data_IF_686122513020
#
_entry.id   IF_686122513020
#
_cell.length_a   1.000
_cell.length_b   1.000
_cell.length_c   1.000
_cell.angle_alpha   90.00
_cell.angle_beta   90.00
_cell.angle_gamma   90.00
#
_symmetry.space_group_name_H-M   'P 1'
#
loop_
_entity.id
_entity.type
_entity.pdbx_description
1 polymer ?
#
# COMPACT_ATOMS: atom_id res chain seq x y z
N UNK A 1 -15.50 48.60 66.88
CA UNK A 1 -15.10 47.06 67.27
C UNK A 1 -15.15 46.42 65.58
N UNK A 2 -14.60 46.70 64.84
CA UNK A 2 -14.60 45.86 62.81
C UNK A 2 -12.81 45.08 63.16
N UNK A 3 -13.09 44.10 63.22
CA UNK A 3 -11.78 43.08 62.62
C UNK A 3 -11.81 43.41 61.25
N UNK A 4 -10.32 43.53 60.47
CA UNK A 4 -9.90 43.62 59.23
C UNK A 4 -9.82 41.82 59.33
N UNK A 5 -9.72 40.71 58.56
CA UNK A 5 -8.88 39.31 58.31
C UNK A 5 -8.07 39.63 57.36
N UNK A 6 -7.14 39.53 57.69
CA UNK A 6 -6.26 39.17 56.58
C UNK A 6 -6.26 37.85 55.57
N UNK A 7 -6.91 37.63 54.59
CA UNK A 7 -6.08 36.16 53.62
C UNK A 7 -5.16 36.44 53.22
N UNK A 8 -4.34 35.36 53.35
CA UNK A 8 -2.72 35.13 52.75
C UNK A 8 -2.91 33.84 52.12
N UNK A 9 -3.06 34.01 50.71
CA UNK A 9 -3.05 33.21 49.54
C UNK A 9 -1.64 33.19 49.25
N UNK A 10 -0.78 31.52 50.10
CA UNK A 10 0.09 30.65 50.08
C UNK A 10 -0.01 30.11 48.36
N UNK A 11 0.78 30.56 47.64
CA UNK A 11 1.22 29.75 46.44
C UNK A 11 1.94 29.04 46.61
N UNK A 12 1.66 27.70 46.30
CA UNK A 12 2.46 26.69 46.73
C UNK A 12 3.32 26.49 45.20
N UNK A 13 4.45 26.63 44.99
CA UNK A 13 5.40 26.53 43.77
C UNK A 13 5.81 24.85 43.74
N UNK A 14 4.87 24.06 43.35
CA UNK A 14 5.76 22.53 43.24
C UNK A 14 6.73 23.31 42.00
N UNK A 15 7.66 22.65 42.26
CA UNK A 15 8.93 21.97 41.47
C UNK A 15 8.43 21.35 40.38
N UNK A 16 8.37 21.66 38.94
CA UNK A 16 8.18 20.48 38.35
C UNK A 16 9.67 19.71 37.93
N UNK A 17 9.89 18.33 38.90
CA UNK A 17 10.73 17.95 38.90
C UNK A 17 11.40 17.61 37.19
N UNK A 18 11.94 17.78 36.17
CA UNK A 18 12.86 17.60 35.57
C UNK A 18 13.62 16.23 35.74
N UNK A 19 12.49 15.11 35.12
CA UNK A 19 12.89 13.80 35.45
C UNK A 19 13.99 13.85 33.81
N UNK A 20 15.34 13.73 34.61
CA UNK A 20 16.15 13.25 33.45
C UNK A 20 16.08 12.16 32.55
N UNK A 21 16.49 12.13 31.63
CA UNK A 21 16.33 10.76 30.78
C UNK A 21 17.11 9.85 31.84
N UNK A 22 17.26 8.32 31.38
CA UNK A 22 17.96 7.78 32.15
C UNK A 22 19.57 7.52 30.74
N UNK A 23 20.65 7.19 31.15
CA UNK A 23 21.49 6.94 29.91
C UNK A 23 21.30 6.12 29.09
N UNK A 24 19.85 5.17 29.36
CA UNK A 24 20.16 4.25 28.01
C UNK A 24 18.85 5.02 27.24
N UNK A 25 17.76 5.60 27.62
CA UNK A 25 17.02 6.53 26.90
C UNK A 25 17.61 7.79 26.32
N UNK A 26 18.86 8.20 26.31
CA UNK A 26 20.07 9.29 26.01
C UNK A 26 20.69 8.35 24.72
N UNK A 27 20.77 7.50 24.99
CA UNK A 27 21.70 6.46 24.08
C UNK A 27 20.84 5.98 23.05
N UNK A 28 19.51 5.39 23.17
CA UNK A 28 18.52 4.69 22.32
C UNK A 28 18.05 6.69 21.86
N UNK A 29 17.96 7.29 22.38
CA UNK A 29 17.42 9.07 21.20
C UNK A 29 18.80 9.03 20.26
N UNK A 30 19.68 9.13 20.37
CA UNK A 30 21.06 9.47 19.98
C UNK A 30 21.25 8.65 18.56
N UNK A 31 21.02 7.44 19.00
CA UNK A 31 20.61 6.39 17.50
C UNK A 31 19.71 6.19 16.24
N UNK A 32 18.17 6.91 17.21
CA UNK A 32 17.56 6.98 16.52
C UNK A 32 17.54 8.46 15.50
N UNK A 33 17.52 9.05 15.99
CA UNK A 33 18.21 10.34 15.77
C UNK A 33 18.99 10.15 14.02
N UNK A 34 19.44 9.00 14.40
CA UNK A 34 21.09 9.14 13.18
C UNK A 34 19.54 8.17 12.37
N UNK A 35 19.24 7.06 12.80
CA UNK A 35 18.48 6.40 12.12
C UNK A 35 17.40 6.69 11.25
N UNK A 36 16.22 7.57 12.07
CA UNK A 36 15.63 8.36 11.07
C UNK A 36 15.99 8.92 10.07
N UNK A 37 16.78 9.71 10.48
CA UNK A 37 17.48 10.65 9.08
C UNK A 37 18.44 9.95 8.51
N UNK A 38 18.43 8.83 8.52
CA UNK A 38 19.25 7.73 7.66
C UNK A 38 18.46 7.16 6.63
N UNK A 39 17.35 6.58 7.35
CA UNK A 39 16.35 5.79 6.97
C UNK A 39 15.55 6.85 5.98
N UNK A 40 15.11 8.30 5.81
CA UNK A 40 14.50 9.07 5.33
C UNK A 40 15.25 9.45 4.20
N UNK A 41 16.18 9.58 4.40
CA UNK A 41 17.29 10.14 3.09
C UNK A 41 17.04 8.94 2.20
N UNK A 42 17.40 7.52 2.78
CA UNK A 42 17.45 6.80 1.64
C UNK A 42 15.94 6.26 1.10
N UNK A 43 14.91 6.15 2.06
CA UNK A 43 13.75 6.21 1.46
C UNK A 43 13.41 6.88 0.67
N UNK A 44 13.58 8.54 0.83
CA UNK A 44 13.55 9.11 -0.49
C UNK A 44 13.78 8.73 -1.87
N UNK A 45 15.20 8.46 -1.71
CA UNK A 45 15.89 8.64 -3.16
C UNK A 45 15.58 7.27 -3.75
N UNK A 46 15.36 5.99 -3.24
CA UNK A 46 14.60 4.71 -3.92
C UNK A 46 13.28 5.18 -3.83
N UNK A 47 12.20 5.81 -3.00
CA UNK A 47 10.92 6.04 -3.48
C UNK A 47 11.21 6.64 -4.73
N UNK A 48 11.79 8.02 -5.04
CA UNK A 48 11.84 8.45 -5.97
C UNK A 48 11.70 7.34 -7.66
N UNK A 49 13.35 6.76 -7.38
CA UNK A 49 13.40 5.87 -8.22
C UNK A 49 12.32 4.79 -8.89
N UNK A 50 11.97 4.40 -7.60
CA UNK A 50 10.65 3.55 -7.79
C UNK A 50 9.38 4.50 -8.77
N UNK A 51 9.02 5.57 -8.12
CA UNK A 51 8.11 6.00 -9.41
C UNK A 51 8.80 6.60 -10.64
N UNK A 52 9.77 6.82 -10.82
CA UNK A 52 10.10 6.75 -12.04
C UNK A 52 10.19 5.03 -13.01
N UNK A 53 10.39 3.92 -12.54
CA UNK A 53 10.30 2.86 -13.13
C UNK A 53 8.57 2.57 -13.05
N UNK A 54 7.92 3.26 -12.22
CA UNK A 54 6.58 2.75 -12.23
C UNK A 54 5.41 3.56 -13.27
N UNK A 55 6.33 4.70 -13.33
CA UNK A 55 5.51 5.86 -14.35
C UNK A 55 6.52 5.96 -15.92
N UNK A 56 7.52 5.52 -15.95
CA UNK A 56 7.97 5.29 -17.08
C UNK A 56 9.09 3.96 -17.01
N UNK A 57 8.48 2.51 -17.41
CA UNK A 57 8.67 1.59 -17.54
C UNK A 57 10.45 1.64 -18.71
N UNK A 58 11.26 1.68 -18.19
CA UNK A 58 12.69 1.47 -19.04
C UNK A 58 14.00 0.65 -18.47
N UNK A 59 14.45 0.06 -19.24
CA UNK A 59 15.60 -0.71 -18.66
C UNK A 59 16.51 0.24 -17.57
N UNK A 60 16.53 1.79 -17.77
CA UNK A 60 17.31 2.84 -17.16
C UNK A 60 16.60 2.99 -15.58
N UNK A 61 15.42 3.02 -15.48
CA UNK A 61 14.49 3.23 -14.46
C UNK A 61 14.37 2.08 -13.56
N UNK A 62 14.14 1.32 -14.31
CA UNK A 62 14.66 -0.48 -13.31
C UNK A 62 16.04 -0.81 -12.50
N UNK A 63 17.09 -0.52 -13.59
CA UNK A 63 18.32 -0.33 -13.12
C UNK A 63 18.48 0.66 -12.07
N UNK A 64 17.81 1.78 -12.01
CA UNK A 64 18.38 3.25 -10.94
C UNK A 64 17.22 2.40 -9.90
N UNK A 65 16.19 1.67 -10.34
CA UNK A 65 14.75 1.18 -8.77
C UNK A 65 15.68 0.08 -7.99
N UNK A 66 16.82 -0.96 -8.78
CA UNK A 66 17.47 -1.68 -8.46
C UNK A 66 18.44 -1.39 -7.52
N UNK A 67 19.35 -0.25 -8.24
CA UNK A 67 20.14 0.20 -7.10
C UNK A 67 20.01 1.22 -5.76
N UNK A 68 19.05 1.53 -5.66
CA UNK A 68 18.66 2.26 -4.85
C UNK A 68 18.10 1.43 -3.90
N UNK A 69 17.11 0.44 -3.91
CA UNK A 69 16.52 -0.32 -3.61
C UNK A 69 17.48 -1.53 -2.49
N UNK A 70 18.59 -2.01 -3.30
CA UNK A 70 19.97 -2.36 -2.86
C UNK A 70 20.63 -1.43 -1.70
N UNK A 71 20.92 -0.30 -1.94
CA UNK A 71 21.08 0.96 -0.76
C UNK A 71 20.42 0.95 0.34
N UNK A 72 18.83 1.06 0.23
CA UNK A 72 18.08 1.05 1.30
C UNK A 72 17.87 0.00 2.01
N UNK A 73 18.26 -1.63 1.35
CA UNK A 73 17.81 -2.92 1.84
C UNK A 73 19.28 -2.81 2.68
N UNK A 74 20.62 -2.30 2.60
CA UNK A 74 21.93 -2.44 3.02
C UNK A 74 21.44 -1.73 4.37
N UNK A 75 21.28 -0.44 4.38
CA UNK A 75 21.06 0.62 5.93
C UNK A 75 19.83 -0.45 6.82
N UNK A 76 18.69 -0.62 5.96
CA UNK A 76 18.03 -1.55 6.94
C UNK A 76 18.43 -2.46 7.77
N UNK A 77 19.19 -2.98 6.64
CA UNK A 77 19.15 -4.86 7.33
C UNK A 77 20.99 -4.29 7.64
N UNK A 78 21.33 -3.35 7.90
CA UNK A 78 22.64 -3.14 8.83
C UNK A 78 22.73 -3.53 10.13
N UNK A 79 24.07 -4.95 10.15
CA UNK A 79 24.04 -5.85 11.14
C UNK A 79 24.06 -4.97 12.81
N UNK A 80 24.92 -3.13 12.37
CA UNK A 80 25.14 -2.37 13.78
C UNK A 80 23.71 -1.45 13.82
N UNK A 81 22.87 -1.63 12.71
CA UNK A 81 21.85 -1.30 13.09
C UNK A 81 20.83 -1.99 14.02
N UNK A 82 21.01 -2.90 13.11
CA UNK A 82 20.19 -4.69 13.97
C UNK A 82 20.32 -4.62 15.69
N UNK A 83 21.92 -5.07 15.44
CA UNK A 83 22.49 -5.72 17.24
C UNK A 83 21.74 -4.46 18.07
N UNK A 84 22.51 -2.71 17.47
CA UNK A 84 22.24 -1.81 18.51
C UNK A 84 20.50 -1.61 18.89
N UNK A 85 19.93 -1.63 17.80
CA UNK A 85 18.33 -2.17 18.26
C UNK A 85 17.82 -3.08 19.23
N UNK A 86 18.27 -4.26 19.03
CA UNK A 86 18.60 -5.43 19.84
C UNK A 86 18.68 -5.38 21.54
N UNK A 87 20.08 -4.72 21.46
CA UNK A 87 20.68 -4.59 22.68
C UNK A 87 19.93 -3.32 23.73
N UNK A 88 19.49 -2.52 22.52
CA UNK A 88 18.71 -1.49 23.63
C UNK A 88 17.26 -2.20 23.97
N UNK A 89 16.80 -2.67 23.38
CA UNK A 89 14.98 -3.70 23.58
C UNK A 89 15.30 -4.86 24.69
N UNK A 90 16.74 -4.85 25.26
CA UNK A 90 17.15 -5.55 26.21
C UNK A 90 16.72 -5.24 27.73
N UNK A 91 16.73 -3.70 27.69
CA UNK A 91 16.61 -2.63 28.40
C UNK A 91 15.35 -2.03 28.25
N UNK A 92 14.28 -2.63 27.52
CA UNK A 92 12.70 -2.17 27.33
C UNK A 92 11.87 -1.11 28.22
N UNK A 93 12.24 -1.68 29.68
CA UNK A 93 11.82 -1.34 30.99
C UNK A 93 12.14 0.50 31.10
N UNK A 94 13.34 0.93 30.60
CA UNK A 94 14.11 2.07 30.81
C UNK A 94 13.41 3.07 29.86
N UNK A 95 13.12 2.60 28.78
CA UNK A 95 13.32 2.97 27.49
C UNK A 95 11.39 3.66 27.61
N UNK A 96 11.32 4.96 26.80
CA UNK A 96 9.81 5.33 26.20
C UNK A 96 9.13 4.70 25.45
N UNK A 97 7.39 4.45 25.34
CA UNK A 97 7.11 3.68 24.71
C UNK A 97 7.10 4.03 23.36
N UNK A 98 7.17 5.48 22.81
CA UNK A 98 7.53 5.60 21.61
C UNK A 98 8.96 5.22 21.13
N UNK A 99 10.43 5.39 22.01
CA UNK A 99 11.41 4.39 21.56
C UNK A 99 11.55 3.16 21.33
N UNK A 100 10.26 2.33 21.70
CA UNK A 100 10.21 0.47 22.00
C UNK A 100 9.52 0.36 20.90
N UNK A 101 8.62 1.38 20.36
CA UNK A 101 8.20 0.96 18.96
C UNK A 101 8.94 1.30 17.76
N UNK A 102 9.92 2.58 18.02
CA UNK A 102 10.75 2.69 16.36
C UNK A 102 11.57 1.57 16.55
N UNK A 103 12.61 0.88 17.74
CA UNK A 103 13.41 -0.18 17.58
C UNK A 103 12.83 -1.17 17.25
N UNK A 104 11.93 -1.66 17.36
CA UNK A 104 10.54 -3.19 16.69
C UNK A 104 10.77 -2.69 15.46
N UNK A 105 10.58 -1.05 15.36
CA UNK A 105 9.72 -1.32 13.32
C UNK A 105 11.28 -1.25 12.94
N UNK A 106 12.42 -0.99 13.70
CA UNK A 106 14.03 -0.86 12.98
C UNK A 106 14.23 -2.31 12.44
N UNK A 107 13.68 -3.20 13.45
CA UNK A 107 14.06 -4.84 13.10
C UNK A 107 13.06 -5.47 11.96
N UNK A 108 11.80 -4.92 12.17
CA UNK A 108 10.84 -4.96 11.45
C UNK A 108 11.19 -4.59 9.51
N UNK A 109 11.68 -3.52 9.50
CA UNK A 109 12.43 -3.08 8.33
C UNK A 109 13.68 -3.69 8.17
N UNK A 110 14.54 -3.94 9.03
CA UNK A 110 15.57 -4.98 8.74
C UNK A 110 14.95 -6.64 8.36
N UNK A 111 14.31 -6.85 8.59
CA UNK A 111 13.65 -8.50 8.90
C UNK A 111 13.39 -8.57 6.75
N UNK A 112 13.23 -7.39 5.90
CA UNK A 112 12.78 -7.48 4.73
C UNK A 112 14.12 -7.07 3.52
N UNK A 113 15.06 -7.21 4.43
CA UNK A 113 16.45 -7.31 3.63
C UNK A 113 18.06 -7.21 4.99
N UNK A 114 17.93 -8.59 5.98
CA UNK A 114 19.14 -8.66 6.61
C UNK A 114 20.37 -8.52 5.58
N UNK A 115 20.89 -7.87 6.28
CA UNK A 115 22.63 -7.69 5.75
C UNK A 115 23.46 -9.04 6.37
N UNK A 116 22.88 -9.56 7.33
CA UNK A 116 23.67 -10.33 7.93
C UNK A 116 24.24 -11.65 6.56
N UNK A 117 22.74 -11.96 5.31
CA UNK A 117 23.28 -12.19 4.09
C UNK A 117 23.15 -11.47 3.26
N UNK A 118 23.93 -10.62 2.94
CA UNK A 118 24.24 -9.78 1.84
C UNK A 118 23.75 -10.17 0.34
N UNK A 119 24.30 -11.60 -0.08
CA UNK A 119 24.15 -12.54 -1.03
C UNK A 119 22.66 -12.54 -1.32
N UNK A 120 21.85 -12.99 -0.33
CA UNK A 120 20.58 -13.28 -0.42
C UNK A 120 19.84 -12.21 -0.65
N UNK A 121 20.17 -10.97 0.07
CA UNK A 121 19.68 -9.90 -0.10
C UNK A 121 19.71 -9.34 -1.11
N UNK A 122 20.85 -9.15 -2.11
CA UNK A 122 21.18 -8.61 -3.45
C UNK A 122 20.36 -9.69 -4.75
N UNK A 123 19.96 -10.83 -4.72
CA UNK A 123 19.05 -12.09 -4.95
C UNK A 123 18.07 -10.92 -4.79
N UNK A 124 17.50 -11.19 -4.02
CA UNK A 124 15.92 -10.68 -3.56
C UNK A 124 15.57 -9.61 -4.48
N UNK A 125 16.28 -8.35 -4.03
CA UNK A 125 15.91 -7.00 -4.70
C UNK A 125 16.13 -7.01 -6.29
N UNK A 126 17.20 -7.72 -6.80
CA UNK A 126 16.93 -8.07 -8.11
C UNK A 126 15.98 -8.88 -8.83
N UNK A 127 15.22 -9.96 -8.07
CA UNK A 127 14.53 -10.94 -8.45
C UNK A 127 13.31 -10.25 -8.64
N UNK A 128 12.99 -8.90 -7.08
CA UNK A 128 11.79 -8.27 -7.28
C UNK A 128 11.57 -7.15 -8.13
N UNK A 129 12.89 -6.28 -8.93
CA UNK A 129 12.90 -5.23 -9.81
C UNK A 129 12.60 -5.86 -10.47
N UNK A 130 12.95 -7.12 -11.48
CA UNK A 130 12.81 -8.30 -12.62
C UNK A 130 11.21 -8.27 -12.48
N UNK A 131 10.67 -8.63 -11.21
CA UNK A 131 9.10 -9.07 -11.56
C UNK A 131 8.30 -7.83 -11.67
N UNK A 132 8.66 -6.65 -10.97
CA UNK A 132 8.03 -5.05 -10.60
C UNK A 132 8.12 -4.97 -12.44
N UNK A 133 9.45 -5.21 -13.17
CA UNK A 133 9.36 -4.64 -14.62
C UNK A 133 8.73 -5.20 -15.53
N UNK A 134 8.64 -6.89 -15.07
CA UNK A 134 7.91 -7.48 -15.82
C UNK A 134 6.03 -7.48 -16.08
N UNK A 135 6.33 -7.01 -15.31
CA UNK A 135 4.34 -6.33 -14.28
C UNK A 135 4.40 -5.25 -15.07
N UNK A 136 4.85 -4.60 -14.64
CA UNK A 136 4.40 -2.71 -14.65
C UNK A 136 4.49 -2.67 -16.50
N UNK A 137 5.60 -3.05 -17.43
CA UNK A 137 5.84 -2.93 -18.95
C UNK A 137 4.58 -4.30 -19.19
N UNK A 138 3.70 -5.59 -19.32
CA UNK A 138 3.25 -5.73 -19.68
C UNK A 138 2.45 -5.48 -21.05
N UNK A 139 2.26 -5.55 -21.68
CA UNK A 139 1.22 -5.20 -23.12
C UNK A 139 0.32 -6.66 -23.17
N UNK A 140 -0.87 -6.59 -22.62
CA UNK A 140 -2.17 -7.47 -22.44
C UNK A 140 -2.29 -7.24 -24.17
N UNK A 141 -3.01 -8.45 -24.89
CA UNK A 141 -3.09 -8.58 -26.34
C UNK A 141 -4.82 -9.37 -26.31
N UNK A 142 -5.76 -8.89 -27.54
CA UNK A 142 -6.97 -9.62 -27.20
C UNK A 142 -6.35 -9.80 -28.61
N UNK A 143 -6.80 -11.20 -29.24
CA UNK A 143 -6.80 -11.19 -30.43
C UNK A 143 -5.71 -10.99 -31.29
N UNK A 144 -4.61 -10.92 -30.53
CA UNK A 144 -3.00 -10.05 -31.03
C UNK A 144 -3.12 -8.59 -31.27
N UNK A 145 -4.08 -8.03 -30.89
CA UNK A 145 -3.95 -6.86 -30.88
C UNK A 145 -3.89 -5.91 -29.44
N UNK A 146 -3.37 -4.73 -29.05
CA UNK A 146 -2.66 -4.33 -27.60
C UNK A 146 -4.43 -4.10 -27.22
N UNK A 147 -4.72 -4.52 -25.68
CA UNK A 147 -5.65 -3.89 -25.06
C UNK A 147 -5.13 -3.51 -23.93
N UNK A 148 -5.81 -2.04 -23.51
CA UNK A 148 -5.37 -1.49 -21.64
C UNK A 148 -6.59 -2.17 -20.28
N UNK A 149 -5.67 -2.27 -19.48
CA UNK A 149 -7.07 -2.48 -18.16
C UNK A 149 -8.19 -2.23 -18.05
N UNK A 150 -7.99 -0.98 -18.69
CA UNK A 150 -9.69 -0.04 -18.65
C UNK A 150 -10.00 -0.50 -19.42
N UNK A 151 -9.62 -0.82 -20.74
CA UNK A 151 -10.90 -1.69 -22.12
C UNK A 151 -10.85 -2.82 -21.62
N UNK A 152 -10.15 -4.05 -20.74
CA UNK A 152 -10.24 -5.26 -20.60
C UNK A 152 -11.93 -5.06 -19.58
N UNK A 153 -11.88 -3.77 -18.98
CA UNK A 153 -12.83 -4.27 -17.59
C UNK A 153 -14.29 -3.39 -18.53
N UNK A 154 -14.03 -2.31 -19.40
CA UNK A 154 -14.94 -2.00 -19.86
C UNK A 154 -15.43 -2.83 -20.80
N UNK A 155 -15.03 -3.83 -21.50
CA UNK A 155 -15.35 -4.59 -22.72
C UNK A 155 -16.14 -5.99 -21.46
N UNK A 156 -15.29 -6.02 -20.07
CA UNK A 156 -16.56 -7.57 -19.33
C UNK A 156 -17.81 -6.82 -18.65
N UNK A 157 -17.73 -5.51 -18.99
CA UNK A 157 -18.69 -4.72 -18.24
C UNK A 157 -19.96 -4.51 -19.21
N UNK A 158 -19.77 -4.17 -20.54
CA UNK A 158 -20.47 -4.05 -21.66
C UNK A 158 -21.24 -5.04 -22.41
N UNK A 159 -20.00 -5.91 -22.25
CA UNK A 159 -20.19 -6.99 -23.82
C UNK A 159 -21.27 -8.10 -22.93
N UNK A 160 -22.58 -8.36 -23.79
CA UNK A 160 -23.34 -9.56 -23.74
C UNK A 160 -22.96 -11.09 -24.20
N UNK A 161 -21.89 -11.40 -25.05
CA UNK A 161 -21.38 -12.15 -25.24
C UNK A 161 -20.03 -13.12 -24.56
N UNK A 162 -20.94 -13.86 -24.63
CA UNK A 162 -19.61 -14.73 -23.21
C UNK A 162 -18.53 -15.19 -23.57
N UNK A 163 -18.91 -15.56 -25.26
CA UNK A 163 -17.46 -16.09 -25.97
C UNK A 163 -16.44 -14.55 -25.93
N UNK A 164 -16.87 -13.53 -26.24
CA UNK A 164 -16.03 -12.23 -26.21
C UNK A 164 -15.25 -12.04 -24.46
N UNK A 165 -16.46 -12.17 -23.86
CA UNK A 165 -16.24 -12.03 -22.21
C UNK A 165 -14.98 -12.82 -21.72
N UNK A 166 -15.06 -14.22 -22.35
CA UNK A 166 -14.35 -15.07 -21.82
C UNK A 166 -12.78 -15.08 -22.79
N UNK A 167 -12.80 -14.86 -23.68
CA UNK A 167 -11.22 -13.85 -24.42
C UNK A 167 -10.98 -12.66 -23.99
N UNK A 168 -11.77 -11.95 -23.72
CA UNK A 168 -11.32 -10.66 -22.58
C UNK A 168 -10.71 -11.02 -21.32
N UNK A 169 -11.47 -11.73 -20.93
CA UNK A 169 -10.89 -12.68 -19.44
C UNK A 169 -9.97 -13.29 -19.75
N UNK A 170 -9.32 -14.02 -20.36
CA UNK A 170 -8.20 -15.03 -20.92
C UNK A 170 -7.34 -13.75 -21.35
N UNK A 171 -7.14 -12.49 -21.91
CA UNK A 171 -6.31 -11.59 -22.40
C UNK A 171 -5.62 -11.24 -21.21
N UNK A 172 -6.94 -11.03 -20.16
CA UNK A 172 -6.00 -10.54 -18.77
C UNK A 172 -5.44 -11.55 -17.87
N UNK A 173 -5.30 -12.65 -18.00
CA UNK A 173 -4.87 -13.86 -17.34
C UNK A 173 -3.44 -14.00 -17.93
N UNK A 174 -3.00 -13.64 -19.33
CA UNK A 174 -1.39 -13.69 -20.57
C UNK A 174 -0.65 -13.24 -19.64
N UNK A 175 -0.88 -12.26 -18.18
CA UNK A 175 0.35 -12.01 -17.39
C UNK A 175 1.27 -12.85 -16.84
N UNK A 176 -0.07 -14.09 -15.88
CA UNK A 176 0.67 -14.74 -15.12
C UNK A 176 1.48 -15.80 -15.64
N UNK A 177 1.38 -16.89 -16.61
CA UNK A 177 2.62 -17.41 -17.15
C UNK A 177 4.08 -16.82 -17.47
N UNK A 178 4.31 -15.59 -17.52
CA UNK A 178 5.33 -14.32 -17.38
C UNK A 178 5.33 -14.53 -16.27
N UNK A 179 4.82 -13.99 -14.84
CA UNK A 179 4.84 -13.82 -14.08
C UNK A 179 5.78 -15.26 -13.05
N UNK A 180 5.38 -16.34 -13.50
CA UNK A 180 5.32 -17.43 -12.81
C UNK A 180 6.02 -18.05 -11.76
N UNK A 181 7.47 -17.97 -12.82
CA UNK A 181 8.63 -18.37 -12.60
C UNK A 181 9.28 -17.90 -11.47
N UNK A 182 9.13 -16.67 -11.71
CA UNK A 182 10.19 -15.54 -10.93
C UNK A 182 9.59 -15.34 -9.43
N UNK A 183 8.13 -15.69 -9.80
CA UNK A 183 7.38 -15.50 -8.12
C UNK A 183 7.95 -16.85 -7.52
N UNK A 184 7.77 -17.95 -7.86
CA UNK A 184 8.15 -19.39 -6.86
C UNK A 184 10.01 -18.89 -6.23
N UNK A 185 10.85 -18.09 -7.46
CA UNK A 185 12.59 -17.68 -6.98
C UNK A 185 12.14 -17.08 -5.99
N UNK A 186 11.01 -16.05 -6.34
CA UNK A 186 10.66 -14.62 -4.94
C UNK A 186 10.40 -15.43 -3.76
N UNK A 187 9.56 -16.24 -3.61
CA UNK A 187 8.74 -17.05 -2.40
C UNK A 187 10.09 -17.70 -1.39
N UNK A 188 11.22 -18.41 -2.25
CA UNK A 188 12.18 -18.50 -2.02
C UNK A 188 13.21 -18.21 -1.12
N UNK A 189 13.38 -16.89 -1.85
CA UNK A 189 14.36 -15.07 -1.49
C UNK A 189 13.58 -15.08 -0.07
N UNK A 190 12.22 -14.81 -0.63
CA UNK A 190 12.07 -14.29 0.61
C UNK A 190 11.78 -14.84 1.87
N UNK A 191 11.25 -16.03 2.00
CA UNK A 191 11.81 -17.08 3.05
C UNK A 191 12.69 -17.16 3.64
N UNK A 192 13.61 -16.83 2.60
CA UNK A 192 15.28 -16.95 3.38
C UNK A 192 15.75 -15.78 4.11
N UNK A 193 15.27 -14.61 3.68
CA UNK A 193 15.64 -13.13 4.01
C UNK A 193 14.75 -13.27 6.01
N UNK A 194 13.21 -14.22 5.59
CA UNK A 194 12.51 -13.82 6.78
C UNK A 194 13.15 -15.10 8.12
N UNK A 195 13.75 -16.17 7.30
CA UNK A 195 14.66 -16.69 8.70
C UNK A 195 15.99 -16.34 9.28
N UNK A 196 16.35 -15.22 8.05
CA UNK A 196 17.62 -15.21 8.66
C UNK A 196 17.32 -14.08 9.81
N UNK A 197 15.90 -13.30 10.08
CA UNK A 197 15.72 -13.00 11.06
C UNK A 197 14.52 -13.61 12.24
N UNK A 198 14.81 -15.04 12.33
CA UNK A 198 14.37 -16.17 13.03
C UNK A 198 12.72 -15.91 12.89
N UNK A 199 12.49 -14.97 11.73
CA UNK A 199 10.93 -15.98 11.37
C UNK A 199 10.79 -16.95 10.82
N UNK A 200 9.59 -17.75 11.22
CA UNK A 200 9.87 -19.12 10.18
C UNK A 200 9.33 -19.02 9.04
N UNK A 201 8.89 -18.40 8.24
CA UNK A 201 8.36 -18.00 6.56
C UNK A 201 8.41 -16.44 6.96
N UNK A 202 8.13 -16.05 5.50
CA UNK A 202 7.82 -14.56 5.14
C UNK A 202 5.95 -14.22 5.20
N UNK A 203 5.65 -15.37 5.42
CA UNK A 203 4.43 -14.81 5.93
C UNK A 203 4.08 -14.46 7.13
N UNK A 204 4.79 -15.08 7.94
CA UNK A 204 5.61 -14.67 9.88
C UNK A 204 5.87 -13.54 9.85
N UNK A 205 6.78 -13.39 9.18
CA UNK A 205 7.22 -11.69 9.04
C UNK A 205 6.18 -10.82 8.63
N UNK A 206 5.26 -10.77 7.61
CA UNK A 206 3.57 -9.97 7.12
C UNK A 206 3.24 -10.13 8.44
N UNK A 207 2.73 -10.61 9.18
CA UNK A 207 2.07 -11.16 10.27
C UNK A 207 2.48 -10.18 11.17
N UNK A 208 3.73 -9.97 11.89
CA UNK A 208 4.21 -9.29 12.50
C UNK A 208 4.42 -7.84 12.45
N UNK A 209 4.05 -7.76 11.34
CA UNK A 209 3.49 -6.08 11.41
C UNK A 209 2.03 -5.38 11.27
N UNK A 210 1.46 -6.68 11.88
CA UNK A 210 -0.24 -6.33 12.25
C UNK A 210 0.13 -6.44 14.05
N UNK A 211 1.13 -6.88 14.48
CA UNK A 211 1.88 -7.15 15.73
C UNK A 211 1.05 -8.59 16.17
N UNK A 212 0.65 -9.32 15.66
CA UNK A 212 0.03 -10.56 15.74
C UNK A 212 1.15 -11.47 15.61
N UNK A 213 0.36 -13.04 16.32
CA UNK A 213 1.11 -14.32 15.69
C UNK A 213 0.20 -14.86 14.55
N UNK A 214 1.19 -15.87 13.87
CA UNK A 214 0.35 -16.57 12.77
C UNK A 214 -0.72 -17.24 12.87
N UNK A 215 -0.78 -17.75 14.03
CA UNK A 215 -1.95 -18.20 14.82
C UNK A 215 -3.23 -17.07 15.48
N UNK A 216 -3.04 -15.89 15.63
CA UNK A 216 -3.80 -15.20 15.77
C UNK A 216 -4.39 -14.94 14.82
N UNK A 217 -3.86 -14.19 13.55
CA UNK A 217 -4.12 -13.81 12.50
C UNK A 217 -4.91 -15.05 11.65
N UNK A 218 -4.56 -16.16 11.72
CA UNK A 218 -5.49 -17.40 11.08
C UNK A 218 -6.64 -17.34 11.89
N UNK A 219 -6.41 -17.33 12.89
CA UNK A 219 -8.24 -17.19 13.60
C UNK A 219 -8.83 -16.47 13.55
N UNK A 220 -8.07 -15.15 13.14
CA UNK A 220 -9.37 -13.91 13.23
C UNK A 220 -9.69 -14.09 11.41
N UNK A 221 -8.93 -14.40 10.63
CA UNK A 221 -9.91 -14.82 9.30
C UNK A 221 -10.93 -16.07 9.29
N UNK A 222 -10.36 -16.99 9.97
CA UNK A 222 -10.99 -18.34 10.31
C UNK A 222 -12.69 -17.33 10.63
N UNK A 223 -12.40 -16.83 11.65
CA UNK A 223 -13.67 -16.43 12.49
C UNK A 223 -14.39 -15.39 11.53
N UNK A 224 -14.09 -14.29 10.78
CA UNK A 224 -14.54 -13.42 9.67
C UNK A 224 -15.13 -14.24 8.62
N UNK A 225 -14.28 -15.33 7.68
CA UNK A 225 -14.96 -16.17 7.46
C UNK A 225 -16.33 -17.02 7.54
N UNK A 226 -16.19 -17.69 8.94
CA UNK A 226 -17.57 -17.96 9.31
C UNK A 226 -18.59 -17.36 9.22
N UNK A 227 -18.21 -16.17 9.83
CA UNK A 227 -19.16 -15.02 10.32
C UNK A 227 -20.17 -15.02 8.92
N UNK A 228 -18.97 -14.20 8.08
CA UNK A 228 -19.63 -13.26 6.72
C UNK A 228 -20.24 -15.10 5.41
N UNK A 229 -19.60 -16.11 5.62
CA UNK A 229 -20.11 -17.24 4.68
C UNK A 229 -21.32 -17.53 4.70
N UNK A 230 -22.28 -17.28 5.71
CA UNK A 230 -23.90 -17.06 5.37
C UNK A 230 -24.64 -16.40 4.33
N UNK A 231 -24.20 -14.89 4.59
CA UNK A 231 -24.24 -13.44 3.69
C UNK A 231 -23.65 -13.80 2.36
N UNK A 232 -22.40 -14.41 2.42
CA UNK A 232 -22.09 -14.96 0.88
C UNK A 232 -22.82 -16.19 0.19
N UNK A 233 -23.38 -16.97 0.55
CA UNK A 233 -23.58 -18.17 0.22
C UNK A 233 -25.17 -17.40 -0.63
N UNK A 234 -25.53 -16.67 0.66
CA UNK A 234 -27.09 -15.71 -0.03
C UNK A 234 -26.52 -15.07 -1.76
N UNK A 235 -25.54 -14.55 -1.38
CA UNK A 235 -25.38 -13.20 -2.53
C UNK A 235 -24.83 -13.90 -3.97
N UNK A 236 -23.88 -15.06 -3.51
CA UNK A 236 -23.81 -15.98 -4.77
C UNK A 236 -24.72 -16.84 -4.98
N UNK A 237 -25.40 -17.24 -4.44
CA UNK A 237 -26.89 -17.55 -4.61
C UNK A 237 -27.57 -16.86 -5.69
N UNK A 238 -28.11 -15.69 -5.29
CA UNK A 238 -28.66 -14.95 -5.89
C UNK A 238 -27.94 -14.53 -7.15
N UNK A 239 -26.53 -14.15 -7.17
CA UNK A 239 -25.72 -13.64 -8.02
C UNK A 239 -25.72 -14.51 -9.13
N UNK A 240 -25.64 -16.04 -9.06
CA UNK A 240 -25.59 -17.53 -9.86
C UNK A 240 -27.05 -17.02 -10.79
N UNK A 241 -28.12 -16.27 -10.75
CA UNK A 241 -29.43 -16.85 -10.77
C UNK A 241 -29.45 -15.65 -11.70
N UNK A 242 -29.29 -14.53 -11.35
CA UNK A 242 -29.39 -13.25 -11.94
C UNK A 242 -28.27 -13.16 -13.36
N UNK A 243 -27.14 -13.67 -12.88
CA UNK A 243 -25.92 -13.60 -14.11
C UNK A 243 -26.23 -14.98 -15.63
N UNK A 244 -27.26 -15.94 -14.61
CA UNK A 244 -27.30 -17.01 -15.34
C UNK A 244 -28.78 -16.27 -16.63
N UNK A 245 -29.90 -15.98 -15.88
CA UNK A 245 -30.62 -14.94 -16.38
C UNK A 245 -30.58 -13.92 -17.61
N UNK A 246 -29.41 -13.13 -17.29
CA UNK A 246 -28.57 -12.11 -17.92
C UNK A 246 -27.63 -12.72 -19.65
N UNK A 247 -27.19 -13.76 -19.25
CA UNK A 247 -26.67 -14.36 -20.53
C UNK A 247 -27.19 -15.82 -20.97
N UNK A 248 -28.51 -15.77 -20.42
CA UNK A 248 -29.69 -16.84 -21.45
C UNK A 248 -29.00 -18.48 -21.00
N UNK A 249 -28.19 -18.41 -19.78
CA UNK A 249 -27.67 -20.06 -19.43
C UNK A 249 -28.95 -20.62 -18.72
N UNK A 250 -27.80 -21.98 -18.53
CA UNK A 250 -28.79 -22.54 -16.96
C UNK A 250 -27.84 -22.23 -16.01
N UNK A 251 -28.66 -22.38 -14.58
CA UNK A 251 -28.21 -21.65 -13.19
C UNK A 251 -26.52 -22.31 -13.21
N UNK A 252 -25.60 -22.41 -13.05
CA UNK A 252 -24.47 -22.87 -12.62
C UNK A 252 -24.26 -23.36 -11.03
N UNK A 253 -23.62 -24.59 -11.42
CA UNK A 253 -22.95 -25.00 -10.04
C UNK A 253 -21.81 -23.80 -9.15
N UNK A 254 -20.99 -23.37 -9.80
CA UNK A 254 -20.08 -22.15 -9.17
C UNK A 254 -20.29 -21.03 -10.54
N UNK A 255 -20.19 -20.43 -10.16
CA UNK A 255 -20.08 -18.64 -11.56
C UNK A 255 -18.92 -18.78 -12.10
N UNK A 256 -18.96 -18.89 -13.63
CA UNK A 256 -17.67 -18.91 -14.24
C UNK A 256 -17.41 -17.45 -14.07
N UNK A 257 -15.86 -17.46 -13.64
CA UNK A 257 -15.15 -16.12 -13.50
C UNK A 257 -15.31 -14.81 -14.60
N UNK A 258 -15.22 -15.37 -16.00
CA UNK A 258 -15.63 -14.32 -16.74
C UNK A 258 -17.05 -13.95 -17.18
N UNK A 259 -17.94 -14.36 -16.61
CA UNK A 259 -19.14 -13.92 -15.98
C UNK A 259 -19.85 -12.58 -15.49
N UNK A 260 -18.47 -12.53 -14.38
CA UNK A 260 -18.42 -11.50 -13.27
C UNK A 260 -17.32 -10.08 -14.36
N UNK A 261 -18.26 -9.01 -14.24
CA UNK A 261 -17.83 -7.83 -14.80
C UNK A 261 -16.49 -7.68 -13.93
N UNK A 262 -15.34 -7.87 -13.77
CA UNK A 262 -14.18 -7.34 -12.97
C UNK A 262 -13.62 -8.81 -13.31
N UNK A 263 -12.37 -8.78 -13.79
CA UNK A 263 -11.10 -9.19 -14.36
C UNK A 263 -10.72 -10.24 -13.18
N UNK A 264 -10.92 -10.02 -12.13
CA UNK A 264 -10.70 -10.88 -11.27
C UNK A 264 -11.60 -11.51 -9.95
N UNK A 265 -12.98 -11.01 -10.37
CA UNK A 265 -14.31 -11.43 -9.30
C UNK A 265 -13.84 -11.18 -8.53
N UNK A 266 -13.56 -9.77 -7.90
CA UNK A 266 -12.82 -9.55 -6.23
C UNK A 266 -13.94 -8.80 -5.95
N UNK A 267 -14.90 -7.58 -7.41
CA UNK A 267 -16.29 -7.18 -7.03
C UNK A 267 -17.03 -7.30 -7.66
N UNK A 268 -18.15 -7.02 -7.77
CA UNK A 268 -19.10 -7.46 -9.19
C UNK A 268 -19.84 -6.64 -9.51
N UNK A 269 -19.59 -5.06 -10.03
CA UNK A 269 -20.25 -4.67 -10.89
C UNK A 269 -21.28 -4.90 -11.68
N UNK A 270 -22.58 -4.38 -11.70
CA UNK A 270 -23.53 -4.33 -13.11
C UNK A 270 -24.22 -4.96 -12.62
N UNK A 271 -24.80 -6.04 -11.52
CA UNK A 271 -24.77 -6.53 -10.72
C UNK A 271 -26.56 -6.40 -10.28
N UNK A 272 -26.81 -5.18 -9.81
CA UNK A 272 -27.53 -4.39 -9.78
C UNK A 272 -27.54 -3.00 -10.24
N UNK A 273 -28.48 -2.81 -11.09
CA UNK A 273 -28.75 -1.33 -11.88
C UNK A 273 -28.90 -0.26 -10.81
N UNK A 274 -29.81 -0.39 -10.26
CA UNK A 274 -29.99 0.92 -9.43
C UNK A 274 -28.70 1.52 -8.71
N UNK A 275 -27.58 0.69 -9.03
CA UNK A 275 -26.40 0.58 -7.99
C UNK A 275 -25.56 1.68 -9.14
N UNK A 276 -25.64 1.50 -10.60
CA UNK A 276 -24.72 1.85 -11.53
C UNK A 276 -24.98 3.61 -11.94
N UNK A 277 -24.08 4.41 -10.89
CA UNK A 277 -23.83 6.11 -10.93
C UNK A 277 -22.97 6.69 -12.28
N UNK A 278 -22.81 5.70 -13.23
CA UNK A 278 -22.38 6.11 -14.43
C UNK A 278 -22.78 7.32 -14.99
N UNK A 279 -24.19 7.47 -15.31
CA UNK A 279 -25.04 8.67 -15.98
C UNK A 279 -24.50 9.85 -15.22
N UNK A 280 -24.33 10.44 -14.24
CA UNK A 280 -23.57 11.01 -13.20
C UNK A 280 -22.32 12.09 -14.01
N UNK A 281 -21.27 11.02 -14.45
CA UNK A 281 -19.93 11.53 -14.92
C UNK A 281 -19.99 11.50 -16.52
N UNK A 282 -21.30 11.38 -17.17
CA UNK A 282 -21.37 11.98 -18.24
C UNK A 282 -21.14 13.11 -18.92
N UNK A 283 -20.03 13.33 -19.90
CA UNK A 283 -19.83 14.99 -20.58
C UNK A 283 -18.92 15.56 -19.15
N UNK A 284 -18.35 14.70 -18.15
CA UNK A 284 -17.22 15.47 -16.77
C UNK A 284 -15.99 15.08 -17.67
N UNK A 285 -15.04 16.23 -17.25
CA UNK A 285 -13.73 15.91 -17.61
C UNK A 285 -12.90 14.83 -16.39
N UNK A 286 -11.83 13.79 -17.14
CA UNK A 286 -10.96 12.89 -15.80
C UNK A 286 -10.79 14.32 -14.66
N UNK A 287 -10.79 15.15 -14.83
CA UNK A 287 -9.81 16.31 -13.86
C UNK A 287 -10.79 15.98 -13.05
N UNK A 288 -12.38 16.44 -13.19
CA UNK A 288 -13.38 16.85 -12.29
C UNK A 288 -13.30 15.43 -10.96
N UNK A 289 -13.11 14.66 -11.33
CA UNK A 289 -12.72 13.51 -10.08
C UNK A 289 -12.13 13.45 -9.37
N UNK A 290 -10.78 13.96 -9.70
CA UNK A 290 -9.79 13.82 -8.52
C UNK A 290 -9.95 14.76 -7.88
N UNK A 291 -10.71 16.47 -8.45
CA UNK A 291 -10.85 17.46 -7.96
C UNK A 291 -12.17 17.12 -6.62
N UNK A 292 -13.04 15.88 -6.88
CA UNK A 292 -14.08 16.40 -6.73
C UNK A 292 -13.82 15.32 -5.12
N UNK A 293 -12.25 14.26 -5.80
CA UNK A 293 -12.32 13.78 -4.57
C UNK A 293 -11.46 14.61 -2.98
N UNK A 294 -10.68 15.81 -3.23
CA UNK A 294 -10.04 16.38 -2.71
C UNK A 294 -11.00 17.43 -2.00
N UNK A 295 -12.11 17.63 -2.67
CA UNK A 295 -13.00 18.75 -2.09
C UNK A 295 -13.77 17.70 -1.37
N UNK A 296 -14.32 16.45 -0.94
CA UNK A 296 -14.55 15.83 -0.31
C UNK A 296 -13.98 15.82 1.10
N UNK A 297 -12.73 15.37 1.01
CA UNK A 297 -11.78 15.77 2.63
C UNK A 297 -11.69 17.33 2.60
N UNK A 298 -11.63 18.03 2.30
CA UNK A 298 -11.23 19.19 2.56
C UNK A 298 -12.63 19.86 3.08
N UNK A 299 -13.89 19.06 2.57
CA UNK A 299 -15.07 19.49 3.23
C UNK A 299 -15.16 18.71 4.22
N UNK A 300 -14.64 18.41 4.62
CA UNK A 300 -14.21 17.43 6.15
C UNK A 300 -13.84 18.02 7.11
N UNK A 301 -12.91 19.40 6.22
CA UNK A 301 -11.85 20.10 7.26
C UNK A 301 -10.47 19.66 6.97
N UNK A 302 -9.80 18.78 6.67
CA UNK A 302 -8.81 18.06 6.49
C UNK A 302 -8.03 19.16 5.04
N UNK A 303 -6.60 19.79 5.40
CA UNK A 303 -6.06 20.56 4.80
C UNK A 303 -5.65 19.93 3.07
N UNK A 304 -5.68 20.42 2.18
CA UNK A 304 -5.35 20.80 0.86
C UNK A 304 -4.47 19.61 0.36
N UNK A 305 -4.47 18.81 -0.64
CA UNK A 305 -3.36 17.99 -1.35
C UNK A 305 -2.35 18.88 -1.48
N UNK A 306 -0.84 18.48 -1.41
CA UNK A 306 0.37 19.58 -1.18
C UNK A 306 0.64 19.68 -2.73
N UNK A 307 1.09 20.94 -3.27
CA UNK A 307 1.13 21.33 -4.98
C UNK A 307 2.42 20.12 -5.62
N UNK A 308 2.97 19.46 -5.12
CA UNK A 308 3.41 17.67 -5.68
C UNK A 308 2.47 17.10 -5.60
N UNK A 309 1.61 16.78 -5.41
CA UNK A 309 0.24 16.05 -5.94
C UNK A 309 0.12 16.63 -7.32
N UNK A 310 -0.56 17.61 -7.39
CA UNK A 310 -0.57 17.88 -8.38
C UNK A 310 -0.45 18.55 -9.53
N UNK A 311 1.43 18.86 -9.51
CA UNK A 311 2.57 18.77 -10.39
C UNK A 311 3.43 17.52 -10.70
N UNK A 312 3.51 16.57 -9.96
CA UNK A 312 4.30 15.36 -9.79
C UNK A 312 2.99 14.14 -10.32
N UNK A 313 1.79 13.56 -9.76
CA UNK A 313 1.08 12.53 -10.12
C UNK A 313 1.06 12.65 -11.62
N UNK A 314 1.02 11.50 -11.81
CA UNK A 314 0.45 10.69 -12.84
C UNK A 314 -1.02 9.79 -12.69
N UNK A 315 -1.83 10.69 -13.31
CA UNK A 315 -3.26 11.04 -12.70
C UNK A 315 -3.89 9.99 -14.03
N UNK A 316 -3.46 10.23 -15.34
CA UNK A 316 -5.01 10.03 -16.37
C UNK A 316 -4.04 8.50 -17.33
N UNK A 317 -4.54 8.46 -17.76
CA UNK A 317 -4.22 7.30 -18.99
C UNK A 317 -3.21 7.44 -19.87
N UNK A 318 -2.07 6.34 -20.00
CA UNK A 318 -1.22 6.89 -21.06
C UNK A 318 -2.31 7.40 -22.45
N UNK A 319 -1.34 8.32 -23.16
CA UNK A 319 -2.29 8.75 -24.56
C UNK A 319 -1.86 7.70 -25.65
N UNK A 320 -2.76 6.94 -26.58
CA UNK A 320 -2.89 5.83 -27.44
C UNK A 320 -1.32 6.22 -28.55
N UNK A 321 -1.29 7.44 -28.60
CA UNK A 321 0.10 7.78 -29.52
C UNK A 321 1.40 7.90 -28.72
N UNK A 322 1.62 7.36 -27.35
CA UNK A 322 2.57 7.26 -26.44
C UNK A 322 3.12 6.38 -26.80
N UNK A 323 4.48 6.15 -26.14
CA UNK A 323 5.42 4.19 -26.51
C UNK A 323 5.70 4.10 -24.80
N UNK A 324 5.31 5.36 -23.55
CA UNK A 324 5.46 5.20 -22.54
C UNK A 324 4.72 4.22 -21.61
N UNK A 325 4.66 3.14 -21.52
CA UNK A 325 4.35 2.11 -20.64
C UNK A 325 4.58 3.04 -18.65
N UNK A 326 3.28 2.47 -17.91
CA UNK A 326 3.21 2.31 -16.92
C UNK A 326 2.62 1.39 -15.99
N UNK A 327 2.79 1.18 -15.16
CA UNK A 327 1.68 0.36 -14.13
C UNK A 327 0.72 0.77 -14.09
N UNK A 328 -0.47 0.30 -14.04
CA UNK A 328 -1.80 -0.26 -14.56
C UNK A 328 -2.75 -0.48 -13.41
N UNK A 329 -2.21 -0.40 -11.89
CA UNK A 329 -2.55 -0.23 -10.75
C UNK A 329 -2.58 1.04 -10.08
N UNK A 330 -4.05 1.32 -9.68
CA UNK A 330 -3.49 2.93 -8.89
C UNK A 330 -2.56 2.19 -7.56
N UNK A 331 -2.32 3.80 -7.28
CA UNK A 331 -1.70 3.96 -6.21
C UNK A 331 -1.21 5.08 -5.32
N UNK A 332 -1.11 5.58 -4.06
CA UNK A 332 -0.48 6.87 -3.88
C UNK A 332 0.51 6.52 -3.20
N UNK A 333 1.74 7.69 -3.28
CA UNK A 333 3.17 7.44 -2.93
C UNK A 333 3.11 8.95 -2.02
N UNK A 334 3.71 8.25 -0.81
CA UNK A 334 4.71 9.68 0.06
C UNK A 334 6.25 9.76 0.08
N UNK A 335 6.69 10.32 -1.28
CA UNK A 335 7.83 9.78 -1.63
C UNK A 335 9.19 10.26 -0.86
N UNK A 336 8.77 11.12 -0.05
CA UNK A 336 10.15 11.85 1.19
C UNK A 336 9.56 11.66 2.39
N UNK A 337 8.72 11.05 3.01
CA UNK A 337 7.94 10.79 3.81
C UNK A 337 7.76 12.27 5.03
N UNK A 338 7.71 13.52 4.02
CA UNK A 338 7.24 14.71 3.93
C UNK A 338 6.10 15.08 3.72
N UNK A 339 6.91 15.80 2.32
CA UNK A 339 5.34 17.21 1.43
C UNK A 339 5.51 16.29 0.21
N UNK A 340 6.52 15.45 -0.57
CA UNK A 340 6.29 15.33 -2.27
C UNK A 340 4.96 13.81 -1.63
N UNK A 341 3.95 13.99 -1.54
CA UNK A 341 2.88 12.87 -2.13
C UNK A 341 2.79 13.06 -3.38
N UNK A 342 2.18 12.04 -4.09
CA UNK A 342 2.05 11.50 -5.63
C UNK A 342 1.01 10.23 -5.43
N UNK A 343 0.32 10.18 -6.26
CA UNK A 343 -0.26 9.16 -7.03
C UNK A 343 -0.42 8.58 -8.85
N UNK A 344 -0.21 7.66 -8.65
CA UNK A 344 -0.09 7.47 -10.56
C UNK A 344 -1.98 6.61 -10.46
N UNK A 345 -2.54 6.69 -11.43
CA UNK A 345 -3.59 6.26 -11.71
C UNK A 345 -4.08 6.53 -13.35
N UNK A 346 -4.92 6.12 -13.68
CA UNK A 346 -5.34 5.90 -14.83
C UNK A 346 -6.96 6.31 -15.13
N UNK A 347 -7.26 7.76 -14.54
CA UNK A 347 -8.53 7.77 -14.35
C UNK A 347 -9.26 8.60 -15.03
N UNK A 348 -10.58 7.90 -15.27
CA UNK A 348 -11.40 8.32 -16.62
C UNK A 348 -13.14 8.34 -15.52
N UNK A 349 -14.09 9.15 -16.33
CA UNK A 349 -14.90 9.84 -15.68
C UNK A 349 -15.75 9.28 -14.90
N UNK A 350 -15.75 8.29 -14.85
CA UNK A 350 -16.73 6.94 -14.38
C UNK A 350 -16.87 6.29 -13.08
N UNK A 351 -18.14 5.84 -12.38
CA UNK A 351 -17.98 5.51 -10.82
C UNK A 351 -16.93 4.97 -10.60
N UNK A 352 -16.22 3.98 -11.06
CA UNK A 352 -15.07 3.46 -10.41
C UNK A 352 -14.15 4.26 -10.79
N UNK A 353 -13.16 4.87 -11.17
CA UNK A 353 -12.52 5.90 -11.30
C UNK A 353 -12.62 7.00 -9.70
N UNK A 354 -14.11 7.62 -9.95
CA UNK A 354 -14.66 8.20 -8.66
C UNK A 354 -14.07 7.32 -7.47
N UNK A 355 -14.77 6.07 -7.23
CA UNK A 355 -14.58 5.44 -5.84
C UNK A 355 -12.88 5.48 -5.44
N UNK A 356 -12.21 4.52 -6.74
CA UNK A 356 -10.38 4.95 -6.56
C UNK A 356 -10.01 6.47 -5.99
N UNK A 357 -10.54 7.13 -6.83
CA UNK A 357 -10.05 8.07 -6.44
C UNK A 357 -10.25 8.81 -4.72
N UNK A 358 -11.09 8.34 -4.54
CA UNK A 358 -11.67 8.74 -3.07
C UNK A 358 -10.62 7.92 -2.06
N UNK A 359 -10.39 6.69 -2.62
CA UNK A 359 -9.26 5.04 -1.99
C UNK A 359 -8.54 6.27 -1.92
N UNK A 360 -7.25 6.37 -3.08
CA UNK A 360 -6.16 7.04 -3.27
C UNK A 360 -5.45 8.24 -2.77
N UNK A 361 -6.82 9.52 -2.28
CA UNK A 361 -6.41 10.80 -1.82
C UNK A 361 -6.49 10.29 -0.18
N UNK A 362 -7.26 8.94 0.15
CA UNK A 362 -7.58 8.84 1.38
C UNK A 362 -6.05 8.63 1.67
N UNK A 363 -5.02 7.59 1.27
CA UNK A 363 -3.89 7.52 1.71
C UNK A 363 -3.12 8.86 1.30
N UNK A 364 -3.35 9.83 0.37
CA UNK A 364 -2.75 10.88 0.72
C UNK A 364 -2.96 11.98 1.61
N UNK A 365 -4.06 12.08 2.47
CA UNK A 365 -4.38 12.18 3.56
C UNK A 365 -3.95 11.92 4.58
N UNK A 366 -3.66 10.40 4.81
CA UNK A 366 -3.28 10.01 6.16
C UNK A 366 -1.63 9.79 6.09
N UNK A 367 -0.87 10.32 4.91
CA UNK A 367 0.45 10.44 4.52
C UNK A 367 0.44 11.97 5.51
N UNK A 368 -0.34 12.87 5.15
CA UNK A 368 -0.13 13.87 5.73
C UNK A 368 -0.43 14.33 7.44
N UNK A 369 -1.54 13.04 7.83
CA UNK A 369 -1.78 13.18 9.27
C UNK A 369 -0.78 12.78 9.97
N UNK A 370 -0.12 11.92 10.00
CA UNK A 370 0.93 11.35 10.47
C UNK A 370 2.33 12.27 10.23
N UNK A 371 2.16 13.06 8.93
CA UNK A 371 3.70 14.30 8.86
C UNK A 371 3.80 14.82 9.99
N UNK A 372 4.51 14.64 11.00
CA UNK A 372 3.84 15.47 12.29
C UNK A 372 5.10 15.13 12.48
N UNK A 373 6.02 16.27 13.86
CA UNK A 373 7.12 16.31 14.24
C UNK A 373 7.41 15.35 15.55
N UNK A 374 6.42 14.56 16.09
CA UNK A 374 6.20 13.59 17.36
C UNK A 374 5.96 12.11 16.58
N UNK A 375 6.08 12.07 15.46
CA UNK A 375 6.00 10.89 14.15
C UNK A 375 7.55 10.73 13.68
N UNK A 376 8.22 10.01 14.20
CA UNK A 376 9.68 9.65 13.62
C UNK A 376 9.57 9.15 12.71
N UNK A 377 10.11 9.18 11.45
CA UNK A 377 9.88 8.72 9.63
C UNK A 377 9.99 7.59 9.60
N UNK A 378 10.51 6.56 10.99
CA UNK A 378 10.26 4.73 10.95
C UNK A 378 9.09 4.73 11.57
N UNK A 379 8.18 5.66 12.08
CA UNK A 379 6.83 5.16 12.32
C UNK A 379 5.52 5.54 11.39
N UNK A 380 6.35 6.33 10.23
CA UNK A 380 5.62 7.22 9.19
C UNK A 380 4.97 6.02 8.40
N UNK A 381 3.43 5.47 9.11
CA UNK A 381 3.06 4.36 8.36
C UNK A 381 1.81 4.27 9.17
N UNK A 382 0.86 3.06 8.42
CA UNK A 382 -0.44 3.19 9.30
C UNK A 382 -0.47 2.15 10.62
N UNK A 383 -1.12 2.46 11.45
CA UNK A 383 -1.48 1.73 12.81
C UNK A 383 -1.11 0.10 12.58
N UNK A 384 -1.61 -0.39 11.38
CA UNK A 384 -1.46 -2.05 10.94
C UNK A 384 -1.95 -1.47 9.20
N UNK A 385 -1.49 -2.39 8.37
CA UNK A 385 -1.45 -2.38 6.77
C UNK A 385 -2.81 -2.19 6.93
N UNK A 386 -4.19 -2.86 7.09
CA UNK A 386 -5.78 -2.75 7.37
C UNK A 386 -6.12 -1.68 7.29
N UNK A 387 -5.56 -0.61 8.12
CA UNK A 387 -5.92 0.84 8.69
C UNK A 387 -5.34 2.02 7.44
N UNK A 388 -4.95 1.70 6.32
CA UNK A 388 -4.00 2.27 5.07
C UNK A 388 -5.46 2.46 4.26
N UNK A 389 -5.70 1.19 3.99
CA UNK A 389 -6.92 1.15 3.23
C UNK A 389 -7.99 1.30 3.33
#
# INVERSE_FOLDING_TARGET
MFRLQSFVVLFLWFPLALITASPVQERADHFLALANAGYQALYRVNSEAQWAAVTDVTPEHDAAAEATGKAYAAFNGNPAIINEARELLTREKELSELTVRQLKQLLLNAAEGPMTNPDLVAKRVTAETKQASIMNGFEFKLNGQKITANQIDDKLEKSPDLSERKAVWEASKEIGPALKQNLITLRDLRNGVAKEMEYPDYFSLEVAAYGMTTDEMLKMLEDWMTTLRPLYLQLHTWAKYKLAEKFHQPVPKKIPAHWISNRWAQEWPGLVEAANIDKYFEGRKPEWTVKTAEQFYTGLGFPPLPGSFWQKSDLYPVPPNEKRKKNTHASCWHIDLEHDIRSLQSIEPNARWFFTAHHELGHGHYFMAYTRPEVPYVLRLGAAPGFHE
#
